data_IF_441442093043
#
_entry.id   IF_441442093043
#
_cell.length_a   1.000
_cell.length_b   1.000
_cell.length_c   1.000
_cell.angle_alpha   90.00
_cell.angle_beta   90.00
_cell.angle_gamma   90.00
#
_symmetry.space_group_name_H-M   'P 1'
#
loop_
_entity.id
_entity.type
_entity.pdbx_description
1 polymer ?
#
# COMPACT_ATOMS: atom_id res chain seq x y z
N UNK A 1 -3.55 -4.30 5.53
CA UNK A 1 -3.19 -2.90 4.68
C UNK A 1 -3.92 -1.97 5.92
N UNK A 2 -4.40 -1.29 6.36
CA UNK A 2 -4.54 -0.22 7.14
C UNK A 2 -4.62 1.05 6.48
N UNK A 3 -5.97 1.68 5.47
CA UNK A 3 -5.57 3.04 5.53
C UNK A 3 -6.07 3.87 5.82
N UNK A 4 -5.82 5.27 6.21
CA UNK A 4 -6.51 6.24 7.25
C UNK A 4 -6.27 7.50 6.26
N UNK A 5 -7.23 8.32 5.79
CA UNK A 5 -7.17 9.57 5.52
C UNK A 5 -7.41 10.94 6.29
N UNK A 6 -6.58 11.52 6.65
CA UNK A 6 -6.84 12.79 7.28
C UNK A 6 -7.43 13.87 7.00
N UNK A 7 -7.78 15.20 7.10
CA UNK A 7 -7.63 16.34 6.75
C UNK A 7 -6.03 16.76 6.04
N UNK A 8 -4.95 16.20 6.66
CA UNK A 8 -3.17 16.89 6.48
C UNK A 8 -2.76 15.45 5.85
N UNK A 9 -3.11 14.40 6.43
CA UNK A 9 -2.00 13.13 6.04
C UNK A 9 -2.67 12.41 5.95
N UNK A 10 -1.90 11.31 4.97
CA UNK A 10 -2.54 9.95 4.85
C UNK A 10 -1.61 8.89 5.76
N UNK A 11 -2.08 7.80 6.53
CA UNK A 11 -1.73 7.19 6.78
C UNK A 11 -1.71 5.23 6.21
N UNK A 12 -0.73 4.71 6.08
CA UNK A 12 -1.01 3.19 5.68
C UNK A 12 0.31 2.79 6.19
N UNK A 13 -0.85 1.77 7.19
CA UNK A 13 -0.08 0.48 7.58
C UNK A 13 -0.27 -0.76 7.95
N UNK A 14 0.62 -1.69 8.08
CA UNK A 14 0.53 -3.22 8.26
C UNK A 14 0.18 -4.12 9.16
N UNK A 15 -0.60 -4.63 9.91
CA UNK A 15 -1.08 -4.56 10.65
C UNK A 15 -1.39 -6.10 11.41
N UNK A 16 -1.24 -7.06 12.39
CA UNK A 16 -1.84 -8.03 12.67
C UNK A 16 -2.44 -8.17 13.80
N UNK A 17 -3.57 -8.93 14.27
CA UNK A 17 -4.40 -8.51 15.50
C UNK A 17 -3.35 -9.73 16.48
N UNK A 18 -3.17 -9.74 17.99
CA UNK A 18 -3.47 -10.14 18.67
C UNK A 18 -4.09 -9.85 20.39
N UNK A 19 -4.47 -10.42 20.98
CA UNK A 19 -5.22 -10.72 21.98
C UNK A 19 -5.27 -9.34 22.67
N UNK A 20 -3.48 -8.85 23.63
CA UNK A 20 -3.29 -7.50 23.90
C UNK A 20 -3.30 -6.01 23.00
N UNK A 21 -4.16 -6.82 21.90
CA UNK A 21 -3.53 -5.76 20.76
C UNK A 21 -3.43 -5.54 19.16
N UNK A 22 -3.86 -5.15 18.37
CA UNK A 22 -3.26 -4.50 17.22
C UNK A 22 -1.66 -4.64 17.09
N UNK A 23 -0.68 -5.27 16.81
CA UNK A 23 0.72 -5.08 16.48
C UNK A 23 1.24 -4.32 14.49
N UNK A 24 1.52 -3.35 15.09
CA UNK A 24 2.16 -2.81 13.78
C UNK A 24 3.23 -2.79 13.30
N UNK A 25 3.27 -3.96 12.14
CA UNK A 25 4.41 -4.62 11.21
C UNK A 25 5.59 -3.28 10.59
N UNK A 26 4.32 -2.66 9.87
CA UNK A 26 4.95 -1.37 9.55
C UNK A 26 4.39 -0.28 8.96
N UNK A 27 4.45 1.29 9.16
CA UNK A 27 3.62 2.13 8.87
C UNK A 27 4.55 3.23 8.01
N UNK A 28 4.00 3.86 6.97
CA UNK A 28 4.04 5.11 6.24
C UNK A 28 3.14 5.79 6.18
N UNK A 29 3.52 7.15 6.08
CA UNK A 29 2.65 8.56 6.43
C UNK A 29 3.04 9.67 5.20
N UNK A 30 2.21 10.12 4.98
CA UNK A 30 2.43 11.44 3.71
C UNK A 30 3.42 12.27 3.68
N UNK A 31 3.35 13.00 5.27
CA UNK A 31 4.06 13.79 5.59
C UNK A 31 5.80 12.77 5.49
N UNK A 32 6.33 12.14 4.76
CA UNK A 32 6.88 11.50 4.27
C UNK A 32 7.68 11.95 3.54
N UNK A 33 6.57 11.69 1.98
CA UNK A 33 6.92 11.90 0.83
C UNK A 33 8.04 13.15 0.33
N UNK A 34 7.77 14.55 1.36
CA UNK A 34 8.68 15.05 0.76
C UNK A 34 10.18 14.63 0.73
N UNK A 35 10.78 13.84 1.46
CA UNK A 35 11.86 13.18 1.23
C UNK A 35 12.43 12.55 -0.31
N UNK A 36 11.14 12.27 -0.46
CA UNK A 36 11.05 11.50 -2.00
C UNK A 36 10.95 12.40 -2.82
N UNK A 37 10.86 13.68 -2.99
CA UNK A 37 10.35 14.65 -3.81
C UNK A 37 9.36 15.46 -4.32
N UNK A 38 8.00 14.75 -3.34
CA UNK A 38 6.82 15.28 -3.53
C UNK A 38 6.18 15.95 -2.07
N UNK A 39 6.23 17.20 -2.34
CA UNK A 39 6.49 18.54 -1.30
C UNK A 39 5.41 19.17 -1.45
N UNK A 40 4.26 19.03 -1.95
CA UNK A 40 2.93 19.44 -2.21
C UNK A 40 1.78 18.57 -2.05
N UNK A 41 0.52 18.91 -1.93
CA UNK A 41 -0.52 17.88 -2.08
C UNK A 41 -0.54 16.51 -1.29
N UNK A 42 -0.39 16.75 0.15
CA UNK A 42 0.10 14.99 0.86
C UNK A 42 -1.03 14.11 0.74
N UNK A 43 -2.46 14.85 0.28
CA UNK A 43 -3.61 14.14 0.96
C UNK A 43 -4.35 14.17 -0.52
N UNK A 44 -4.06 13.98 -1.92
CA UNK A 44 -4.50 13.79 -2.92
C UNK A 44 -4.15 12.05 -3.42
N UNK A 45 -4.93 12.07 -4.88
CA UNK A 45 -4.89 10.71 -4.86
C UNK A 45 -3.52 10.33 -4.99
N UNK A 46 -2.50 11.08 -5.65
CA UNK A 46 -1.13 10.40 -5.79
C UNK A 46 -0.50 10.22 -4.66
N UNK A 47 -0.42 11.15 -3.94
CA UNK A 47 0.17 10.65 -2.55
C UNK A 47 -0.61 9.62 -2.17
N UNK A 48 -1.27 9.23 -1.95
CA UNK A 48 -1.99 8.14 -1.22
C UNK A 48 -1.59 7.33 -2.05
N UNK A 49 -1.35 6.64 -3.48
CA UNK A 49 -0.42 6.03 -4.69
C UNK A 49 0.54 6.22 -3.70
N UNK A 50 1.48 6.85 -3.89
CA UNK A 50 3.11 7.32 -3.14
C UNK A 50 3.28 6.53 -1.85
N UNK A 51 1.93 6.97 -1.12
CA UNK A 51 2.06 6.26 0.50
C UNK A 51 2.05 4.88 0.47
N UNK A 52 1.28 4.36 -0.34
CA UNK A 52 1.44 3.35 -0.72
C UNK A 52 2.18 2.44 -1.03
N UNK A 53 2.76 3.06 -1.81
CA UNK A 53 3.68 2.34 -2.39
C UNK A 53 5.66 2.14 -1.50
N UNK A 54 5.15 3.22 -1.05
CA UNK A 54 6.08 3.37 0.03
C UNK A 54 5.78 2.44 1.05
N UNK A 55 4.96 2.45 1.61
CA UNK A 55 4.58 1.17 2.75
C UNK A 55 4.72 -0.51 1.93
N UNK A 56 4.77 -0.63 0.89
CA UNK A 56 5.16 -1.50 -0.09
C UNK A 56 6.71 -1.81 0.39
N UNK A 57 7.42 -1.16 -0.31
CA UNK A 57 8.66 -1.19 -0.65
C UNK A 57 9.52 -1.31 0.66
N UNK A 58 8.77 -0.37 1.75
CA UNK A 58 10.01 -0.66 3.11
C UNK A 58 9.19 -1.95 3.74
N UNK A 59 8.16 -2.80 3.67
CA UNK A 59 8.19 -3.96 4.40
C UNK A 59 8.63 -5.04 3.87
N UNK A 60 8.40 -4.97 2.46
CA UNK A 60 9.53 -6.06 1.76
C UNK A 60 10.97 -5.91 1.77
N UNK A 61 11.51 -4.68 1.74
CA UNK A 61 12.58 -4.60 2.22
C UNK A 61 12.83 -5.22 3.82
N UNK A 62 12.14 -4.83 4.78
CA UNK A 62 12.08 -5.63 6.03
C UNK A 62 12.41 -7.13 5.89
N UNK A 63 11.44 -7.64 5.28
CA UNK A 63 11.52 -8.85 5.36
C UNK A 63 12.61 -9.46 4.35
N UNK A 64 13.32 -8.78 3.32
CA UNK A 64 14.29 -8.86 2.90
C UNK A 64 13.70 -9.94 1.37
N UNK A 65 12.36 -9.57 1.19
CA UNK A 65 11.93 -9.95 0.03
C UNK A 65 11.46 -9.09 -1.03
N UNK A 66 12.19 -7.84 -1.10
CA UNK A 66 12.05 -6.56 -2.30
C UNK A 66 12.86 -6.63 -3.38
N UNK A 67 13.81 -7.70 -3.90
CA UNK A 67 14.34 -8.21 -5.06
C UNK A 67 13.21 -9.37 -5.45
N UNK A 68 12.76 -9.72 -5.03
CA UNK A 68 12.21 -11.34 -5.66
C UNK A 68 10.66 -10.10 -5.95
N UNK A 69 10.11 -10.00 -4.88
CA UNK A 69 8.76 -8.91 -5.77
C UNK A 69 8.63 -7.49 -5.46
N UNK A 70 9.75 -7.28 -7.03
CA UNK A 70 9.93 -5.82 -7.55
C UNK A 70 9.15 -5.02 -7.51
N UNK A 71 7.63 -5.64 -7.86
CA UNK A 71 6.45 -4.71 -8.33
C UNK A 71 7.01 -4.24 -9.92
N UNK A 72 5.69 -3.46 -10.25
CA UNK A 72 5.89 -3.14 -11.36
C UNK A 72 6.71 -1.66 -11.46
N UNK A 73 7.69 -2.17 -12.63
CA UNK A 73 8.31 -0.72 -12.71
C UNK A 73 8.23 -0.42 -13.52
N UNK A 74 7.48 -0.14 -14.60
CA UNK A 74 7.13 0.65 -15.24
C UNK A 74 5.27 0.79 -15.14
N UNK A 75 4.58 1.90 -14.71
CA UNK A 75 3.44 2.18 -14.03
C UNK A 75 2.24 2.34 -15.55
N UNK A 76 2.05 1.39 -15.62
CA UNK A 76 0.93 1.55 -16.96
C UNK A 76 -0.51 2.13 -16.81
N UNK A 77 -0.76 2.12 -15.34
CA UNK A 77 -2.35 1.51 -15.12
C UNK A 77 -2.92 0.92 -15.42
N UNK A 78 -2.41 -0.47 -15.56
CA UNK A 78 -3.42 -1.67 -15.93
C UNK A 78 -3.69 -2.45 -14.20
N UNK A 79 -4.44 -3.26 -14.98
CA UNK A 79 -4.71 -4.41 -13.54
C UNK A 79 -3.30 -5.07 -13.39
N UNK A 80 -2.79 -5.08 -12.26
CA UNK A 80 -1.33 -5.67 -11.79
C UNK A 80 -1.82 -6.83 -10.70
N UNK A 81 -1.59 -8.15 -10.32
CA UNK A 81 -1.64 -8.83 -9.14
C UNK A 81 -0.11 -9.29 -9.22
N UNK A 82 0.35 -9.52 -7.84
CA UNK A 82 1.10 -10.41 -7.35
C UNK A 82 1.24 -12.05 -7.02
N UNK A 83 1.42 -12.00 -7.66
CA UNK A 83 1.38 -14.04 -7.47
C UNK A 83 2.81 -14.81 -6.83
N UNK A 84 2.52 -15.70 -6.31
CA UNK A 84 4.16 -16.87 -5.92
C UNK A 84 4.47 -17.25 -6.64
N UNK A 85 6.06 -17.06 -6.67
CA UNK A 85 6.97 -17.90 -7.12
C UNK A 85 7.25 -19.10 -6.63
N UNK A 86 7.49 -19.97 -7.80
CA UNK A 86 7.70 -21.21 -7.02
C UNK A 86 9.31 -21.27 -6.74
N UNK A 87 9.00 -21.98 -5.69
CA UNK A 87 10.80 -22.12 -5.09
C UNK A 87 11.30 -20.82 -4.28
N UNK A 88 10.40 -19.74 -4.19
CA UNK A 88 11.21 -18.89 -3.26
C UNK A 88 9.47 -18.48 -1.86
N UNK A 89 10.30 -17.60 -1.17
CA UNK A 89 9.56 -17.19 0.06
C UNK A 89 7.88 -16.62 -1.00
N UNK A 90 6.97 -17.20 -0.06
CA UNK A 90 5.31 -16.94 -1.50
C UNK A 90 5.42 -15.50 -0.80
N UNK A 91 4.18 -14.66 -2.10
CA UNK A 91 4.09 -13.67 -2.12
C UNK A 91 3.36 -12.74 -0.24
N UNK A 92 4.07 -11.67 -0.08
CA UNK A 92 3.35 -10.84 1.04
C UNK A 92 1.57 -10.21 0.88
N UNK A 93 1.07 -11.56 1.37
CA UNK A 93 -1.04 -10.99 1.42
C UNK A 93 -1.14 -10.27 2.03
N UNK A 94 -1.79 -9.45 2.19
CA UNK A 94 -2.56 -8.70 3.43
C UNK A 94 -3.86 -8.29 2.92
N UNK A 95 -4.87 -7.93 3.48
CA UNK A 95 -6.35 -7.26 3.16
C UNK A 95 -6.42 -5.84 3.68
N UNK A 96 -6.99 -5.19 2.88
CA UNK A 96 -7.53 -3.80 2.58
C UNK A 96 -8.55 -3.65 3.71
N UNK A 97 -8.16 -2.49 4.90
CA UNK A 97 -8.85 -2.06 5.60
C UNK A 97 -9.19 -0.70 5.57
N UNK A 98 -10.74 -0.31 5.29
CA UNK A 98 -10.66 0.88 4.75
C UNK A 98 -11.65 1.60 5.82
N UNK A 99 -11.80 1.22 6.80
CA UNK A 99 -12.43 2.03 8.34
C UNK A 99 -13.67 2.18 7.78
N UNK A 100 -14.02 3.63 8.38
CA UNK A 100 -15.12 3.81 7.69
C UNK A 100 -15.67 4.74 6.62
N UNK A 101 -14.18 4.22 5.87
CA UNK A 101 -14.38 5.39 4.42
C UNK A 101 -15.03 4.87 3.76
N UNK A 102 -16.04 5.57 3.01
CA UNK A 102 -17.36 4.85 1.90
C UNK A 102 -16.60 4.27 0.68
N UNK A 103 -16.92 3.05 0.31
CA UNK A 103 -16.35 2.58 -1.03
C UNK A 103 -16.65 2.91 -2.36
N UNK A 104 -17.13 4.08 -2.77
CA UNK A 104 -17.00 4.78 -3.58
C UNK A 104 -16.03 4.34 -4.61
N UNK A 105 -16.05 4.45 -5.93
CA UNK A 105 -15.12 4.39 -7.28
C UNK A 105 -14.47 5.88 -7.46
N UNK A 106 -13.12 6.00 -7.21
CA UNK A 106 -12.34 6.92 -7.17
C UNK A 106 -12.04 7.11 -6.27
N UNK A 107 -12.12 6.79 -4.87
CA UNK A 107 -11.69 6.90 -3.20
C UNK A 107 -10.14 6.73 -3.61
N UNK A 108 -9.49 7.58 -2.32
CA UNK A 108 -8.35 7.38 -2.53
C UNK A 108 -7.60 6.50 -1.14
N UNK A 109 -8.61 5.95 -0.69
CA UNK A 109 -8.03 4.46 -0.35
C UNK A 109 -7.72 3.96 -1.09
N UNK A 110 -8.50 3.79 -2.32
CA UNK A 110 -8.12 3.13 -3.69
C UNK A 110 -6.68 3.15 -4.43
N UNK A 111 -6.42 4.61 -4.26
CA UNK A 111 -5.40 4.43 -4.62
C UNK A 111 -3.97 4.55 -3.92
N UNK A 112 -4.16 4.77 -2.70
CA UNK A 112 -3.27 3.65 -1.18
C UNK A 112 -3.30 1.70 -1.76
N UNK A 113 -4.50 1.49 -1.92
CA UNK A 113 -4.36 0.21 -1.99
C UNK A 113 -3.74 -0.25 -3.50
N UNK A 114 -3.66 0.51 -4.53
CA UNK A 114 -2.97 0.47 -6.04
C UNK A 114 -1.37 0.63 -5.61
N UNK A 115 -0.99 1.33 -5.15
CA UNK A 115 0.38 2.02 -5.05
C UNK A 115 0.74 0.78 -3.93
N UNK A 116 0.19 0.08 -3.15
CA UNK A 116 0.92 -1.34 -2.00
C UNK A 116 0.89 -2.51 -3.35
N UNK A 117 -0.03 -2.39 -4.24
CA UNK A 117 -0.24 -3.60 -5.21
C UNK A 117 1.53 -3.36 -6.17
N UNK A 118 0.93 -2.35 -6.63
CA UNK A 118 2.40 -2.19 -7.81
C UNK A 118 3.53 -1.89 -6.86
N UNK A 119 3.51 -1.81 -5.46
CA UNK A 119 4.79 -1.78 -4.96
C UNK A 119 5.52 -3.59 -4.76
N UNK A 120 4.89 -4.41 -4.79
CA UNK A 120 4.75 -5.96 -4.56
C UNK A 120 4.07 -6.87 -3.54
N UNK A 121 2.72 -6.17 -3.05
CA UNK A 121 2.01 -6.48 -1.93
C UNK A 121 1.13 -7.58 -2.75
N UNK A 122 0.86 -8.49 -2.87
CA UNK A 122 -0.88 -9.28 -2.37
C UNK A 122 -2.05 -9.04 -2.15
N UNK A 123 -2.33 -8.19 -2.46
CA UNK A 123 -3.64 -7.50 -2.06
C UNK A 123 -4.83 -7.83 -3.00
N UNK A 124 -5.77 -9.04 -2.78
CA UNK A 124 -7.05 -8.59 -3.50
C UNK A 124 -7.58 -8.17 -3.53
N UNK A 125 -8.21 -7.86 -4.96
CA UNK A 125 -8.95 -6.56 -5.25
C UNK A 125 -9.49 -6.65 -6.55
N UNK A 126 -10.87 -6.06 -6.83
CA UNK A 126 -10.97 -5.77 -8.26
C UNK A 126 -11.00 -4.33 -9.07
N UNK A 127 -10.92 -4.16 -10.23
CA UNK A 127 -10.74 -2.84 -11.24
C UNK A 127 -11.76 -1.67 -11.07
N UNK A 128 -13.46 -2.53 -10.60
CA UNK A 128 -14.41 -1.89 -10.58
C UNK A 128 -14.38 -0.18 -9.77
N UNK A 129 -13.65 -0.45 -9.15
CA UNK A 129 -13.58 0.93 -7.53
C UNK A 129 -12.44 1.64 -7.75
N UNK A 130 -11.29 1.70 -8.61
CA UNK A 130 -10.15 2.36 -9.34
C UNK A 130 -10.36 3.84 -9.25
#
# INVERSE_FOLDING_TARGET
MIVRVTNRDIICQIAYARIEGDMIVCAAYAHELPKYGVKVGLTNYAAAYCTGLLLARRLLNRFGMDKIYEGQVEVTGDEYNVESIDGQPGAFTCYLDAGLARTTTGNKVFGALKGAVDGGLSIPHSTKRF
#
